data_IF_151133807688
#
_entry.id   IF_151133807688
#
_cell.length_a   1.000
_cell.length_b   1.000
_cell.length_c   1.000
_cell.angle_alpha   90.00
_cell.angle_beta   90.00
_cell.angle_gamma   90.00
#
_symmetry.space_group_name_H-M   'P 1'
#
loop_
_entity.id
_entity.type
_entity.pdbx_description
1 polymer ?
#
# COMPACT_ATOMS: atom_id res chain seq x y z
N UNK A 1 -18.72 5.74 -20.66
CA UNK A 1 -18.57 5.30 -19.15
C UNK A 1 -18.18 4.10 -18.92
N UNK A 2 -18.04 2.99 -19.81
CA UNK A 2 -17.40 1.92 -19.22
C UNK A 2 -15.89 2.14 -19.31
N UNK A 3 -15.89 2.61 -20.44
CA UNK A 3 -13.72 2.87 -20.91
C UNK A 3 -13.58 3.73 -20.52
N UNK A 4 -14.09 4.92 -19.58
CA UNK A 4 -13.48 5.72 -18.86
C UNK A 4 -13.05 4.84 -17.32
N UNK A 5 -14.45 4.17 -16.71
CA UNK A 5 -13.78 3.92 -15.54
C UNK A 5 -12.07 2.60 -15.98
N UNK A 6 -12.79 1.92 -16.81
CA UNK A 6 -11.07 0.85 -17.04
C UNK A 6 -9.97 1.97 -17.50
N UNK A 7 -10.08 2.95 -17.57
CA UNK A 7 -8.86 3.81 -18.03
C UNK A 7 -8.18 4.27 -16.63
N UNK A 8 -9.20 4.69 -15.54
CA UNK A 8 -8.59 5.07 -14.81
C UNK A 8 -8.32 3.84 -13.64
N UNK A 9 -8.90 2.52 -13.80
CA UNK A 9 -8.88 1.55 -13.57
C UNK A 9 -6.82 1.25 -13.23
N UNK A 10 -6.51 1.38 -14.32
CA UNK A 10 -5.59 0.80 -15.18
C UNK A 10 -4.03 2.11 -14.55
N UNK A 11 -4.62 3.19 -14.62
CA UNK A 11 -3.72 4.22 -14.08
C UNK A 11 -3.51 3.92 -12.33
N UNK A 12 -4.57 4.14 -11.90
CA UNK A 12 -4.64 3.65 -10.55
C UNK A 12 -3.87 2.33 -9.95
N UNK A 13 -4.06 1.52 -10.51
CA UNK A 13 -3.00 0.35 -10.82
C UNK A 13 -1.73 0.44 -10.87
N UNK A 14 -1.36 0.56 -12.31
CA UNK A 14 0.01 1.62 -12.01
C UNK A 14 0.60 2.30 -11.15
N UNK A 15 -0.38 3.19 -10.83
CA UNK A 15 0.87 4.24 -9.66
C UNK A 15 0.68 3.33 -8.09
N UNK A 16 -0.49 2.06 -7.90
CA UNK A 16 0.19 1.51 -6.65
C UNK A 16 0.92 0.64 -6.79
N UNK A 17 1.28 0.01 -8.19
CA UNK A 17 2.71 -0.27 -7.99
C UNK A 17 3.72 0.18 -8.14
N UNK A 18 3.67 1.03 -8.56
CA UNK A 18 4.94 2.29 -8.27
C UNK A 18 5.41 2.62 -6.98
N UNK A 19 4.03 2.70 -5.87
CA UNK A 19 4.19 2.77 -4.72
C UNK A 19 4.62 1.64 -3.67
N UNK A 20 4.29 0.57 -4.30
CA UNK A 20 4.15 -0.53 -3.16
C UNK A 20 5.98 -0.83 -3.50
N UNK A 21 6.47 -0.58 -4.83
CA UNK A 21 8.07 -0.92 -4.95
C UNK A 21 8.65 0.19 -3.88
N UNK A 22 8.46 1.55 -3.52
CA UNK A 22 8.82 2.18 -2.60
C UNK A 22 8.95 2.09 -0.86
N UNK A 23 7.79 1.54 -0.91
CA UNK A 23 7.61 0.41 0.09
C UNK A 23 8.25 -0.58 0.33
N UNK A 24 9.29 -0.75 0.49
CA UNK A 24 10.04 -1.97 0.71
C UNK A 24 10.46 -1.94 1.73
N UNK A 25 10.50 -3.20 2.73
CA UNK A 25 10.16 -2.95 4.26
C UNK A 25 11.56 -2.87 4.48
N UNK A 26 12.00 -1.86 5.56
CA UNK A 26 13.71 -2.15 6.50
C UNK A 26 14.01 -3.73 6.98
N UNK A 27 14.49 -4.41 6.34
CA UNK A 27 14.54 -5.86 7.15
C UNK A 27 15.22 -5.69 8.78
N UNK A 28 15.72 -4.43 9.29
CA UNK A 28 16.37 -4.23 10.83
C UNK A 28 15.27 -4.85 12.09
N UNK A 29 14.13 -5.07 11.38
CA UNK A 29 13.60 -6.03 12.58
C UNK A 29 13.47 -7.00 13.38
N UNK A 30 13.76 -7.86 12.23
CA UNK A 30 13.50 -9.51 12.86
C UNK A 30 15.32 -9.85 12.81
N UNK A 31 16.04 -9.46 11.88
CA UNK A 31 17.55 -10.25 12.11
C UNK A 31 18.28 -9.91 13.71
N UNK A 32 17.98 -8.23 14.35
CA UNK A 32 18.61 -8.22 15.66
C UNK A 32 17.50 -8.81 16.88
N UNK A 33 16.17 -9.23 16.82
CA UNK A 33 15.56 -10.20 17.82
C UNK A 33 16.02 -11.28 17.62
N UNK A 34 16.67 -11.93 16.82
CA UNK A 34 16.91 -13.52 16.93
C UNK A 34 18.27 -13.30 17.26
N UNK A 35 19.59 -12.13 17.39
CA UNK A 35 20.64 -12.60 17.88
C UNK A 35 20.61 -12.12 19.50
N UNK A 36 19.66 -11.66 19.95
CA UNK A 36 19.62 -11.19 21.26
C UNK A 36 19.90 -9.29 21.51
N UNK A 37 20.07 -8.76 20.23
CA UNK A 37 20.37 -7.28 20.83
C UNK A 37 19.49 -6.91 21.58
N UNK A 38 19.75 -6.20 22.96
CA UNK A 38 19.55 -5.34 23.87
C UNK A 38 18.59 -4.30 23.12
N UNK A 39 18.68 -3.68 22.24
CA UNK A 39 17.64 -2.44 21.71
C UNK A 39 16.55 -2.98 20.96
N UNK A 40 15.51 -3.45 21.10
CA UNK A 40 14.55 -4.31 20.40
C UNK A 40 14.03 -3.39 19.69
N UNK A 41 13.81 -2.87 18.79
CA UNK A 41 13.10 -1.89 17.65
C UNK A 41 11.45 -2.69 18.09
N UNK A 42 11.55 -3.95 17.93
CA UNK A 42 10.35 -4.46 17.74
C UNK A 42 9.53 -4.19 19.21
N UNK A 43 10.19 -3.66 20.20
CA UNK A 43 9.26 -3.35 21.48
C UNK A 43 9.49 -1.65 21.56
N UNK A 44 10.24 -0.96 20.97
CA UNK A 44 10.21 0.32 20.01
C UNK A 44 8.87 0.85 19.62
N UNK A 45 7.75 1.46 20.57
CA UNK A 45 6.80 2.19 20.01
C UNK A 45 6.97 3.04 18.82
N UNK A 46 8.16 2.93 18.05
CA UNK A 46 8.31 4.22 16.95
C UNK A 46 7.04 4.65 16.20
N UNK A 47 6.43 5.37 16.76
CA UNK A 47 5.44 6.00 15.47
C UNK A 47 6.06 6.08 14.49
N UNK A 48 5.33 5.96 13.43
CA UNK A 48 5.58 5.75 12.05
C UNK A 48 5.34 7.47 11.41
N UNK A 49 7.05 7.91 11.60
CA UNK A 49 6.76 9.29 11.12
C UNK A 49 7.24 9.60 9.46
N UNK A 50 6.99 10.83 8.88
CA UNK A 50 7.45 11.80 7.93
C UNK A 50 6.99 10.56 6.74
N UNK A 51 7.84 10.34 5.58
CA UNK A 51 7.30 9.99 4.41
C UNK A 51 6.35 8.31 4.38
N UNK A 52 7.34 7.32 5.12
CA UNK A 52 6.92 6.22 5.78
C UNK A 52 5.66 5.99 6.07
N UNK A 53 4.81 6.92 6.71
CA UNK A 53 3.65 6.90 7.16
C UNK A 53 2.45 7.20 5.82
N UNK A 54 2.95 8.45 5.13
CA UNK A 54 2.50 8.80 3.80
C UNK A 54 2.44 7.67 2.93
N UNK A 55 3.06 7.09 2.47
CA UNK A 55 3.65 5.95 1.72
C UNK A 55 2.28 4.79 1.83
N UNK A 56 2.16 4.70 3.47
CA UNK A 56 2.00 3.35 3.82
C UNK A 56 -0.02 3.85 3.77
N UNK A 57 -0.41 4.96 4.21
CA UNK A 57 -1.53 5.59 3.84
C UNK A 57 -2.24 5.69 2.31
N UNK A 58 -1.14 6.22 1.16
CA UNK A 58 -1.66 6.11 0.06
C UNK A 58 -1.51 4.52 -0.40
N UNK A 59 -1.05 3.95 0.03
CA UNK A 59 -1.15 2.03 -0.20
C UNK A 59 -2.37 1.74 0.11
N UNK A 60 -2.91 1.84 1.32
CA UNK A 60 -4.10 1.15 1.68
C UNK A 60 -5.19 2.39 1.09
N UNK A 61 -5.14 3.78 1.07
CA UNK A 61 -6.10 4.29 -0.13
C UNK A 61 -6.93 4.01 -1.47
N UNK A 62 -4.93 3.71 -2.00
CA UNK A 62 -5.04 3.08 -3.67
C UNK A 62 -5.45 1.78 -3.50
N UNK A 63 -5.17 0.90 -2.66
CA UNK A 63 -6.21 -0.38 -2.92
C UNK A 63 -7.41 -0.57 -1.84
N UNK A 64 -7.69 0.40 -1.58
CA UNK A 64 -9.49 0.81 -1.28
C UNK A 64 -10.09 1.00 -2.76
N UNK A 65 -9.32 1.83 -3.10
CA UNK A 65 -10.23 2.76 -4.54
C UNK A 65 -10.07 1.94 -5.17
N UNK A 66 -8.85 0.96 -5.94
CA UNK A 66 -9.07 -0.15 -6.76
C UNK A 66 -10.08 -0.86 -6.50
N UNK A 67 -10.28 -1.46 -5.42
CA UNK A 67 -11.32 -2.74 -4.65
C UNK A 67 -12.47 -1.59 -5.38
N UNK A 68 -13.35 -0.43 -5.25
CA UNK A 68 -14.48 0.28 -4.89
C UNK A 68 -14.71 0.47 -6.59
N UNK A 69 -13.47 0.77 -7.28
CA UNK A 69 -13.57 0.83 -8.68
C UNK A 69 -13.83 -0.27 -9.34
N UNK A 70 -13.36 -1.72 -9.07
CA UNK A 70 -13.35 -2.71 -9.65
C UNK A 70 -15.26 -3.19 -9.68
N UNK A 71 -15.12 -3.02 -8.98
CA UNK A 71 -16.75 -3.29 -8.37
C UNK A 71 -17.98 -2.59 -9.37
N UNK A 72 -17.85 -1.27 -9.03
CA UNK A 72 -18.52 -0.05 -9.78
C UNK A 72 -18.49 -1.27 -10.97
N UNK A 73 -17.55 -0.66 -11.99
CA UNK A 73 -16.52 -1.50 -13.28
C UNK A 73 -17.74 -2.78 -13.46
N UNK A 74 -17.75 -3.86 -12.21
CA UNK A 74 -18.75 -5.37 -12.43
C UNK A 74 -20.22 -4.68 -12.75
N UNK A 75 -20.62 -3.65 -11.83
CA UNK A 75 -22.05 -3.72 -11.83
C UNK A 75 -22.12 -2.88 -13.14
N UNK A 76 -21.52 -1.87 -13.60
CA UNK A 76 -21.65 -0.90 -15.33
C UNK A 76 -21.53 -2.10 -16.19
N UNK A 77 -20.59 -3.16 -16.10
CA UNK A 77 -20.59 -3.95 -17.33
C UNK A 77 -21.66 -4.89 -17.53
N UNK A 78 -22.17 -5.52 -16.28
CA UNK A 78 -23.32 -6.59 -15.94
C UNK A 78 -24.96 -5.72 -16.71
N UNK A 79 -24.95 -4.60 -16.59
CA UNK A 79 -25.80 -3.37 -17.08
C UNK A 79 -25.52 -3.11 -18.48
#
# INVERSE_FOLDING_TARGET
>A
MKLFVLSLLIIIGFLSIIISLFMSPDSNGFSGALVGSSDLELFKQTKERGFKKFLKYSMMTLGLALMFLAIILRIFLLT
#
